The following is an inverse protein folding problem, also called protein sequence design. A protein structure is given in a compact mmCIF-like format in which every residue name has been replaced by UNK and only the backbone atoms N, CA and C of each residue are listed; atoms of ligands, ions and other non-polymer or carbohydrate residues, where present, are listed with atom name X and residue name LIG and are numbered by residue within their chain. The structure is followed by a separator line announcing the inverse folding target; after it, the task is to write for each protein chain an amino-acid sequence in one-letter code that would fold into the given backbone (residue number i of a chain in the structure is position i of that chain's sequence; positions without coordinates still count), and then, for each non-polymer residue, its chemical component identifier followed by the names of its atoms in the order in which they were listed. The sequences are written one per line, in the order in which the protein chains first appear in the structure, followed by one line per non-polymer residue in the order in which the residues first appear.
data_IF_566750134774
#
_entry.id   IF_566750134774
#
_cell.length_a   1.000
_cell.length_b   1.000
_cell.length_c   1.000
_cell.angle_alpha   90.00
_cell.angle_beta   90.00
_cell.angle_gamma   90.00
#
_symmetry.space_group_name_H-M   'P 1'
#
loop_
_entity.id
_entity.type
_entity.pdbx_description
1 polymer ?
#
# COMPACT_ATOMS: atom_id res chain seq x y z
N UNK A 1 7.51 -6.97 -24.29
CA UNK A 1 6.78 -7.10 -24.01
C UNK A 1 5.31 -6.17 -24.26
N UNK A 2 4.50 -6.34 -24.84
CA UNK A 2 3.21 -5.61 -25.44
C UNK A 2 2.75 -4.36 -23.88
N UNK A 3 2.56 -4.74 -23.29
CA UNK A 3 2.51 -3.71 -21.85
C UNK A 3 1.31 -4.33 -21.32
N UNK A 4 0.10 -5.51 -22.49
CA UNK A 4 -1.26 -5.86 -21.92
C UNK A 4 -1.26 -7.58 -21.30
N UNK A 5 -2.11 -7.01 -20.18
CA UNK A 5 -2.70 -7.74 -19.55
C UNK A 5 -3.36 -8.97 -19.45
N UNK A 6 -2.97 -10.07 -20.01
CA UNK A 6 -3.90 -11.67 -19.94
C UNK A 6 -4.13 -11.91 -18.83
N UNK A 7 -4.77 -12.06 -17.40
CA UNK A 7 -6.08 -12.89 -16.84
C UNK A 7 -6.68 -12.05 -16.37
N UNK A 8 -7.72 -12.80 -16.54
CA UNK A 8 -9.02 -12.40 -16.11
C UNK A 8 -9.38 -12.27 -14.15
N UNK A 9 -9.18 -11.57 -13.95
CA UNK A 9 -9.58 -11.18 -12.59
C UNK A 9 -10.68 -10.00 -12.07
N UNK A 10 -11.74 -10.87 -11.32
CA UNK A 10 -13.25 -10.17 -10.74
C UNK A 10 -14.09 -10.63 -11.09
N UNK A 11 -14.78 -9.93 -10.17
CA UNK A 11 -16.63 -9.99 -10.36
C UNK A 11 -16.82 -9.53 -11.42
N UNK A 12 -17.59 -10.76 -12.29
CA UNK A 12 -18.17 -10.17 -13.85
C UNK A 12 -18.88 -8.69 -14.26
N UNK A 13 -19.31 -8.52 -12.95
CA UNK A 13 -20.17 -7.52 -12.91
C UNK A 13 -19.53 -6.15 -13.12
N UNK A 14 -18.08 -6.06 -12.73
CA UNK A 14 -16.66 -4.94 -12.79
C UNK A 14 -16.25 -5.12 -13.86
N UNK A 15 -15.83 -6.02 -14.52
CA UNK A 15 -15.32 -5.90 -15.57
C UNK A 15 -15.33 -5.54 -16.75
N UNK A 16 -14.54 -4.56 -17.12
CA UNK A 16 -14.33 -4.17 -18.81
C UNK A 16 -14.52 -4.94 -20.19
N UNK A 17 -15.50 -4.55 -20.89
CA UNK A 17 -15.95 -5.24 -22.13
C UNK A 17 -14.56 -6.07 -22.94
N UNK A 18 -13.60 -5.52 -22.90
CA UNK A 18 -12.64 -5.68 -23.53
C UNK A 18 -11.48 -6.38 -23.12
N UNK A 19 -11.65 -7.16 -21.30
CA UNK A 19 -11.30 -7.63 -20.43
C UNK A 19 -11.89 -9.39 -20.78
N UNK A 20 -12.86 -9.17 -21.43
CA UNK A 20 -13.79 -10.05 -21.76
C UNK A 20 -13.30 -11.08 -22.86
N UNK A 21 -12.62 -9.87 -24.06
CA UNK A 21 -12.71 -10.20 -25.02
C UNK A 21 -10.84 -10.98 -24.84
N UNK A 22 -10.68 -11.07 -24.18
CA UNK A 22 -9.20 -12.22 -24.16
C UNK A 22 -8.29 -11.89 -24.75
N UNK A 23 -8.39 -10.88 -25.22
CA UNK A 23 -7.04 -10.33 -26.38
C UNK A 23 -5.68 -9.61 -26.01
N UNK A 24 -6.01 -9.64 -24.64
CA UNK A 24 -5.08 -8.82 -23.85
C UNK A 24 -5.50 -7.28 -23.90
N UNK A 25 -5.33 -6.08 -22.50
CA UNK A 25 -5.77 -5.67 -22.94
C UNK A 25 -5.48 -4.50 -21.62
N UNK A 26 -5.62 -3.24 -22.04
CA UNK A 26 -5.05 -1.64 -21.47
C UNK A 26 -5.54 -1.64 -19.76
N UNK A 27 -4.62 -2.15 -19.09
CA UNK A 27 -4.96 -2.46 -17.97
C UNK A 27 -5.82 -0.58 -16.90
N UNK A 28 -5.05 0.23 -17.80
CA UNK A 28 -5.36 1.80 -17.35
C UNK A 28 -6.81 2.12 -17.51
N UNK A 29 -7.16 1.61 -18.67
CA UNK A 29 -8.38 1.79 -19.34
C UNK A 29 -9.67 0.91 -18.47
N UNK A 30 -9.20 -0.19 -18.56
CA UNK A 30 -10.08 -1.13 -17.76
C UNK A 30 -10.30 -0.76 -16.06
N UNK A 31 -9.24 -0.39 -15.69
CA UNK A 31 -9.55 0.59 -13.89
C UNK A 31 -10.59 1.58 -13.89
N UNK A 32 -10.11 2.30 -15.10
CA UNK A 32 -11.09 3.34 -15.54
C UNK A 32 -12.90 2.80 -15.37
N UNK A 33 -13.30 2.17 -16.36
CA UNK A 33 -14.67 1.19 -16.16
C UNK A 33 -14.56 1.08 -14.84
N UNK A 34 -14.16 -0.21 -14.16
CA UNK A 34 -14.28 -0.92 -13.02
C UNK A 34 -14.73 0.30 -12.14
N UNK A 35 -13.93 1.57 -11.81
CA UNK A 35 -14.09 2.92 -11.04
C UNK A 35 -15.74 3.45 -11.21
N UNK A 36 -15.89 3.55 -12.75
CA UNK A 36 -17.08 3.73 -12.51
C UNK A 36 -17.97 3.03 -12.99
N UNK A 37 -17.97 1.60 -12.74
CA UNK A 37 -19.25 0.60 -11.58
C UNK A 37 -19.39 1.32 -10.61
N UNK A 38 -17.96 1.35 -9.87
CA UNK A 38 -18.33 1.47 -8.67
C UNK A 38 -18.94 2.94 -8.19
N UNK A 39 -17.99 4.07 -8.79
CA UNK A 39 -19.35 5.26 -9.03
C UNK A 39 -20.81 5.09 -8.68
N UNK A 40 -21.20 4.27 -10.04
CA UNK A 40 -22.35 4.10 -10.15
C UNK A 40 -23.36 3.49 -9.05
N UNK A 41 -22.68 2.44 -8.35
CA UNK A 41 -23.41 1.43 -7.25
C UNK A 41 -23.07 2.94 -5.87
N UNK A 42 -22.10 3.69 -5.78
CA UNK A 42 -22.22 4.29 -4.31
C UNK A 42 -23.61 5.30 -4.91
N UNK A 43 -24.04 6.20 -6.11
CA UNK A 43 -24.51 6.88 -6.63
C UNK A 43 -26.12 6.08 -6.76
N UNK A 44 -26.27 5.31 -7.06
CA UNK A 44 -27.72 4.37 -6.83
C UNK A 44 -28.04 3.21 -6.16
N UNK A 45 -27.18 2.92 -5.75
CA UNK A 45 -27.58 1.26 -4.73
C UNK A 45 -27.67 0.28 -5.20
N UNK A 46 -27.03 0.20 -6.50
CA UNK A 46 -27.23 -0.92 -7.29
C UNK A 46 -26.54 -1.11 -8.21
N UNK A 47 -26.30 -2.07 -9.06
CA UNK A 47 -25.91 -2.43 -10.58
C UNK A 47 -26.12 -1.75 -11.23
N UNK A 48 -25.31 -1.47 -11.91
CA UNK A 48 -25.46 -0.61 -13.72
C UNK A 48 -25.96 -2.36 -14.20
N UNK A 49 -25.42 -3.25 -14.41
CA UNK A 49 -25.18 -4.45 -15.41
C UNK A 49 -25.33 -5.49 -13.90
N UNK A 50 -26.66 -6.25 -14.24
CA UNK A 50 -26.49 -7.43 -13.56
C UNK A 50 -27.66 -8.10 -14.30
N UNK A 51 -27.43 -9.75 -14.02
CA UNK A 51 -28.13 -10.52 -14.52
C UNK A 51 -27.51 -12.10 -14.17
N UNK A 52 -28.77 -12.89 -13.88
CA UNK A 52 -28.35 -13.93 -13.06
C UNK A 52 -27.38 -15.35 -14.28
N UNK A 53 -27.90 -14.79 -15.61
CA UNK A 53 -27.54 -15.60 -16.78
C UNK A 53 -26.07 -14.65 -17.22
N UNK A 54 -24.60 -15.22 -17.19
CA UNK A 54 -23.30 -14.59 -17.49
C UNK A 54 -23.77 -14.27 -19.08
N UNK A 55 -24.15 -14.85 -20.07
CA UNK A 55 -24.24 -14.70 -21.00
C UNK A 55 -24.91 -13.51 -21.71
N UNK A 56 -26.26 -13.12 -20.91
CA UNK A 56 -26.58 -11.91 -20.35
C UNK A 56 -26.13 -11.16 -20.42
N UNK A 57 -25.78 -11.01 -19.06
CA UNK A 57 -24.52 -10.33 -18.43
C UNK A 57 -23.54 -9.31 -19.70
N UNK A 58 -22.98 -10.37 -20.13
CA UNK A 58 -22.04 -10.34 -21.06
C UNK A 58 -22.08 -9.29 -22.51
N UNK A 59 -23.66 -9.25 -22.59
CA UNK A 59 -24.60 -8.62 -23.46
C UNK A 59 -24.52 -7.25 -23.32
N UNK A 60 -24.91 -6.89 -22.31
CA UNK A 60 -25.35 -5.69 -21.16
C UNK A 60 -23.37 -5.01 -21.21
N UNK A 61 -23.23 -5.81 -20.86
CA UNK A 61 -21.71 -5.34 -20.49
C UNK A 61 -21.11 -4.60 -21.83
N UNK A 62 -21.07 -5.83 -23.13
CA UNK A 62 -20.58 -4.98 -24.21
C UNK A 62 -21.15 -4.08 -24.77
N UNK A 63 -22.55 -4.04 -24.73
CA UNK A 63 -23.98 -2.57 -25.03
C UNK A 63 -23.50 -1.85 -24.32
N UNK A 64 -23.34 -1.76 -22.71
CA UNK A 64 -23.11 -0.26 -22.29
C UNK A 64 -23.80 0.49 -21.94
N UNK A 65 -25.31 -0.25 -22.29
CA UNK A 65 -26.91 0.81 -22.16
C UNK A 65 -26.41 0.87 -20.26
N UNK A 66 -26.34 2.03 -20.39
CA UNK A 66 -26.27 2.14 -18.90
C UNK A 66 -27.67 3.23 -18.57
N UNK A 67 -29.15 2.87 -17.75
CA UNK A 67 -29.66 3.42 -17.09
C UNK A 67 -29.78 4.19 -16.23
N UNK A 68 -28.91 5.54 -15.92
CA UNK A 68 -29.21 5.95 -15.13
C UNK A 68 -30.28 6.63 -14.18
N UNK A 69 -30.74 6.16 -12.44
CA UNK A 69 -31.43 7.02 -11.82
C UNK A 69 -31.95 8.15 -12.14
N UNK A 70 -33.41 8.40 -11.68
CA UNK A 70 -33.71 10.17 -12.07
C UNK A 70 -33.17 11.47 -11.13
N UNK A 71 -32.63 10.66 -10.31
CA UNK A 71 -31.79 11.68 -9.13
C UNK A 71 -30.24 11.49 -9.20
N UNK A 72 -30.17 11.09 -10.50
CA UNK A 72 -28.29 11.25 -10.94
C UNK A 72 -28.39 12.79 -11.35
N UNK A 73 -28.05 13.95 -10.96
CA UNK A 73 -27.28 15.02 -11.82
C UNK A 73 -26.83 14.76 -13.16
N UNK A 74 -27.65 15.89 -14.23
CA UNK A 74 -27.07 15.76 -15.48
C UNK A 74 -25.47 15.98 -15.30
N UNK A 75 -24.70 16.43 -15.08
CA UNK A 75 -22.98 16.04 -14.51
C UNK A 75 -23.01 14.89 -14.35
N UNK A 76 -23.30 14.27 -13.71
CA UNK A 76 -22.91 12.79 -12.86
C UNK A 76 -23.53 12.01 -13.95
N UNK A 77 -24.47 12.12 -14.94
CA UNK A 77 -24.92 10.90 -15.89
C UNK A 77 -23.64 11.04 -17.31
N UNK A 78 -23.69 12.36 -17.23
CA UNK A 78 -22.40 12.57 -18.66
C UNK A 78 -21.22 11.94 -18.31
N UNK A 79 -20.78 12.42 -17.39
CA UNK A 79 -19.53 11.10 -16.52
C UNK A 79 -19.35 10.03 -16.54
N UNK A 80 -20.75 9.66 -16.14
CA UNK A 80 -20.69 8.11 -15.78
C UNK A 80 -20.51 7.28 -17.30
N UNK A 81 -21.63 8.34 -18.25
CA UNK A 81 -21.75 7.69 -19.84
C UNK A 81 -20.04 7.64 -20.37
N UNK A 82 -19.54 8.55 -20.21
CA UNK A 82 -17.83 8.79 -20.60
C UNK A 82 -17.08 7.72 -20.02
N UNK A 83 -17.44 7.69 -18.69
CA UNK A 83 -16.41 6.29 -18.14
C UNK A 83 -16.57 4.91 -18.74
N UNK A 84 -18.04 4.88 -18.73
CA UNK A 84 -18.71 3.60 -19.25
C UNK A 84 -18.77 3.44 -20.67
N UNK A 85 -17.80 4.05 -21.55
CA UNK A 85 -17.90 3.85 -22.95
C UNK A 85 -16.77 2.49 -23.41
N UNK A 86 -18.15 1.65 -24.00
CA UNK A 86 -17.63 0.04 -24.21
C UNK A 86 -16.27 0.46 -24.93
N UNK A 87 -15.81 1.58 -26.09
CA UNK A 87 -14.69 1.53 -26.43
C UNK A 87 -13.55 2.02 -25.76
N UNK A 88 -11.90 1.28 -25.27
CA UNK A 88 -11.10 1.44 -24.70
C UNK A 88 -11.04 2.75 -24.80
N UNK A 89 -10.47 3.18 -26.42
CA UNK A 89 -9.92 3.77 -26.98
C UNK A 89 -10.73 5.16 -27.19
N UNK A 90 -11.48 5.54 -27.47
CA UNK A 90 -13.08 6.82 -26.50
C UNK A 90 -12.90 6.96 -25.20
N UNK A 91 -13.00 6.21 -24.54
CA UNK A 91 -13.36 5.61 -22.96
C UNK A 91 -12.06 7.01 -22.67
N UNK A 92 -12.88 7.47 -21.72
CA UNK A 92 -12.74 9.24 -20.59
C UNK A 92 -10.93 8.23 -19.90
N UNK A 93 -9.96 9.27 -19.76
CA UNK A 93 -9.03 8.86 -19.18
C UNK A 93 -9.00 9.48 -17.72
N UNK A 94 -8.16 8.83 -17.04
CA UNK A 94 -7.89 9.49 -15.07
C UNK A 94 -7.83 11.38 -15.17
N UNK A 95 -6.86 11.67 -16.38
CA UNK A 95 -6.34 13.21 -16.51
C UNK A 95 -7.74 13.98 -16.62
N UNK A 96 -8.33 13.55 -17.87
CA UNK A 96 -9.91 13.93 -17.78
C UNK A 96 -10.96 14.34 -17.45
N UNK A 97 -10.85 13.01 -16.19
CA UNK A 97 -11.96 12.78 -15.18
C UNK A 97 -11.13 13.67 -14.25
N UNK A 98 -10.19 14.06 -14.09
CA UNK A 98 -9.75 14.86 -13.09
C UNK A 98 -10.44 16.51 -13.22
N UNK A 99 -10.55 16.76 -14.63
CA UNK A 99 -10.85 17.77 -15.24
C UNK A 99 -12.56 17.89 -15.77
N UNK A 100 -13.55 17.08 -14.85
CA UNK A 100 -14.96 17.39 -15.71
C UNK A 100 -15.11 18.30 -14.24
N UNK A 101 -15.92 19.05 -14.59
CA UNK A 101 -17.16 19.51 -13.93
C UNK A 101 -17.54 19.09 -12.72
N UNK A 102 -18.27 18.04 -12.98
CA UNK A 102 -19.17 17.15 -11.90
C UNK A 102 -17.82 16.40 -10.71
N UNK A 103 -16.95 16.13 -11.28
CA UNK A 103 -15.42 15.67 -10.18
C UNK A 103 -15.03 16.70 -9.65
N UNK A 104 -14.84 17.86 -10.14
CA UNK A 104 -14.02 18.96 -9.45
C UNK A 104 -15.15 19.73 -8.19
N UNK A 105 -16.55 19.21 -8.29
CA UNK A 105 -17.19 19.79 -6.98
C UNK A 105 -16.75 19.64 -6.01
N UNK A 106 -16.56 20.36 -4.91
CA UNK A 106 -16.22 20.11 -3.74
C UNK A 106 -14.72 19.14 -3.68
N UNK A 107 -14.33 18.53 -4.48
CA UNK A 107 -13.14 18.04 -4.98
C UNK A 107 -11.80 18.81 -4.03
N UNK A 108 -10.73 18.18 -3.13
CA UNK A 108 -9.63 18.09 -2.19
C UNK A 108 -8.71 17.18 -2.85
N UNK A 109 -8.02 17.93 -3.68
CA UNK A 109 -6.62 16.56 -4.15
C UNK A 109 -6.62 16.12 -2.53
N UNK A 110 -6.56 14.59 -2.33
CA UNK A 110 -5.65 14.16 -1.61
C UNK A 110 -4.30 14.83 -0.96
N UNK A 111 -3.66 15.57 0.06
CA UNK A 111 -2.52 15.88 0.05
C UNK A 111 -1.70 14.89 -0.12
N UNK A 112 -0.51 15.35 -1.23
CA UNK A 112 0.02 14.06 -1.97
C UNK A 112 1.54 14.39 -0.52
N UNK A 113 1.37 13.52 0.29
CA UNK A 113 2.60 12.82 0.21
C UNK A 113 2.94 11.80 -0.19
N UNK A 114 4.08 12.48 -1.52
CA UNK A 114 4.12 11.71 -2.78
C UNK A 114 4.74 10.09 -2.30
N UNK A 115 3.53 9.48 -3.30
CA UNK A 115 3.62 8.07 -3.57
C UNK A 115 5.03 8.10 -4.73
N UNK A 116 6.00 8.33 -4.18
CA UNK A 116 7.01 8.11 -5.07
C UNK A 116 8.49 7.41 -4.48
N UNK A 117 8.21 6.17 -4.78
CA UNK A 117 9.90 5.05 -4.53
C UNK A 117 9.92 5.28 -2.67
N UNK A 118 9.46 4.80 -2.11
CA UNK A 118 9.36 4.66 -0.91
C UNK A 118 11.12 5.55 -0.28
N UNK A 119 11.41 6.56 -0.49
CA UNK A 119 12.60 7.37 -1.06
C UNK A 119 13.13 7.19 0.38
N UNK A 120 14.44 7.07 0.39
CA UNK A 120 15.32 7.43 1.36
C UNK A 120 15.52 8.41 2.51
N UNK A 121 14.74 9.52 1.51
CA UNK A 121 14.46 11.13 1.93
C UNK A 121 13.55 11.20 3.35
N UNK A 122 12.66 10.10 2.99
CA UNK A 122 11.60 10.91 4.61
C UNK A 122 11.92 10.86 5.31
N UNK A 123 12.95 9.60 5.88
CA UNK A 123 13.62 9.59 7.15
C UNK A 123 14.64 10.41 7.30
N UNK A 124 15.34 10.74 6.29
CA UNK A 124 16.32 11.60 6.30
C UNK A 124 15.81 13.16 6.66
N UNK A 125 14.91 13.67 5.70
CA UNK A 125 14.56 15.15 6.00
C UNK A 125 14.25 15.55 7.35
N UNK A 126 12.75 14.24 8.25
CA UNK A 126 12.64 13.65 9.40
C UNK A 126 13.83 14.57 10.40
N UNK A 127 14.76 13.94 10.34
CA UNK A 127 16.21 14.18 10.91
C UNK A 127 17.55 15.17 10.50
N UNK A 128 17.33 15.54 9.33
CA UNK A 128 18.19 16.31 8.80
C UNK A 128 17.67 18.08 8.35
N UNK A 129 16.37 18.00 9.40
CA UNK A 129 15.70 19.63 9.21
C UNK A 129 16.73 20.23 10.35
N UNK A 130 17.82 21.18 9.38
CA UNK A 130 18.63 22.12 9.87
C UNK A 130 17.37 22.85 10.60
N UNK A 131 17.59 23.26 11.94
CA UNK A 131 17.52 24.30 12.78
C UNK A 131 16.90 25.45 12.07
N UNK A 132 15.70 25.66 11.50
CA UNK A 132 15.00 26.95 10.87
C UNK A 132 13.73 26.48 10.81
N UNK A 133 12.44 26.78 11.28
CA UNK A 133 11.05 27.21 11.69
C UNK A 133 10.04 25.95 10.41
N UNK A 134 10.10 24.72 11.19
CA UNK A 134 9.09 23.92 11.43
C UNK A 134 8.50 23.65 12.42
N UNK A 135 7.72 23.86 12.76
CA UNK A 135 7.11 23.22 14.46
C UNK A 135 6.99 21.43 13.74
N UNK A 136 8.32 20.72 14.27
CA UNK A 136 8.07 19.07 14.27
C UNK A 136 6.71 18.56 15.35
N UNK A 137 5.22 18.83 14.37
CA UNK A 137 3.77 18.25 14.99
C UNK A 137 4.31 16.71 15.48
N UNK A 138 4.26 16.92 16.87
CA UNK A 138 4.50 16.07 17.43
C UNK A 138 2.95 14.79 17.30
N UNK A 139 3.21 13.60 16.64
CA UNK A 139 2.36 13.00 15.97
C UNK A 139 1.70 12.31 17.47
N UNK A 140 0.31 12.20 17.66
CA UNK A 140 -0.49 11.52 19.08
C UNK A 140 -0.31 9.89 18.74
N UNK A 141 -0.64 9.83 17.34
CA UNK A 141 -0.64 8.06 16.68
C UNK A 141 0.04 7.98 15.35
N UNK A 142 0.70 6.64 15.54
CA UNK A 142 1.35 6.36 13.79
C UNK A 142 0.28 5.96 12.92
N UNK A 143 1.06 6.33 11.86
CA UNK A 143 0.52 6.75 10.66
C UNK A 143 -0.32 5.00 10.07
N UNK A 144 -1.62 5.12 9.40
CA UNK A 144 -2.49 4.08 9.54
C UNK A 144 -2.04 3.44 8.17
N UNK A 145 -1.46 2.26 8.01
CA UNK A 145 -1.56 1.25 7.03
C UNK A 145 -2.78 0.84 6.64
N UNK A 146 -2.92 0.97 5.61
CA UNK A 146 -4.29 0.28 4.77
C UNK A 146 -4.10 -1.29 3.94
N UNK A 147 -4.74 -1.56 4.03
CA UNK A 147 -4.80 -2.93 3.00
C UNK A 147 -3.73 -2.76 1.76
N UNK A 148 -4.20 -1.49 1.01
CA UNK A 148 -3.64 -1.18 0.11
C UNK A 148 -2.19 -1.35 0.21
N UNK A 149 -1.61 -0.43 0.66
CA UNK A 149 -0.56 -0.06 1.68
C UNK A 149 0.40 -1.26 1.90
N UNK A 150 -0.58 -2.47 2.93
CA UNK A 150 0.01 -3.53 3.09
C UNK A 150 0.41 -4.36 1.45
N UNK A 151 -0.71 -4.29 0.82
CA UNK A 151 0.08 -5.29 -0.27
C UNK A 151 0.96 -4.63 -1.63
N UNK A 152 1.05 -3.38 -0.85
CA UNK A 152 2.40 -2.41 -2.13
C UNK A 152 3.83 -2.81 -1.55
N UNK A 153 3.49 -3.31 -0.41
CA UNK A 153 4.75 -4.03 0.29
C UNK A 153 5.09 -5.55 0.02
N UNK A 154 4.37 -6.28 0.33
CA UNK A 154 4.19 -7.58 -0.11
C UNK A 154 4.64 -8.25 -1.67
N UNK A 155 5.75 -8.50 -1.44
CA UNK A 155 6.20 -9.19 -2.90
C UNK A 155 5.05 -10.72 -3.28
N UNK A 156 4.39 -10.60 -4.62
CA UNK A 156 3.43 -11.51 -4.69
C UNK A 156 2.45 -11.87 -3.88
N UNK A 157 1.63 -10.73 -3.34
CA UNK A 157 0.74 -11.13 -2.04
C UNK A 157 1.34 -12.08 -1.17
N UNK A 158 2.23 -12.13 -0.47
CA UNK A 158 3.06 -12.91 0.47
C UNK A 158 3.17 -12.13 1.91
N UNK A 159 2.44 -12.74 2.46
CA UNK A 159 1.87 -11.67 4.10
C UNK A 159 2.70 -12.25 4.85
N UNK A 160 3.89 -13.73 4.62
CA UNK A 160 5.01 -14.24 4.85
C UNK A 160 5.98 -13.22 5.82
N UNK A 161 6.33 -12.61 5.23
CA UNK A 161 7.05 -11.27 6.07
C UNK A 161 6.28 -10.31 6.99
N UNK A 162 5.24 -10.97 7.18
CA UNK A 162 4.43 -9.89 8.70
C UNK A 162 4.83 -10.76 10.01
N UNK A 163 5.76 -12.75 9.67
CA UNK A 163 5.58 -13.65 10.56
C UNK A 163 7.14 -13.90 10.56
N UNK A 164 7.80 -14.32 11.39
CA UNK A 164 8.78 -14.50 11.69
C UNK A 164 8.91 -16.32 11.11
N UNK A 165 9.55 -16.20 9.72
CA UNK A 165 9.43 -17.24 8.93
C UNK A 165 10.94 -17.08 8.55
N UNK A 166 12.07 -18.01 8.53
CA UNK A 166 13.36 -17.77 8.08
C UNK A 166 13.72 -17.39 6.53
N UNK A 167 14.27 -15.85 6.39
CA UNK A 167 14.88 -15.64 5.09
C UNK A 167 15.71 -16.15 5.05
N UNK A 168 15.60 -17.23 4.65
CA UNK A 168 16.55 -17.90 3.29
C UNK A 168 16.36 -17.75 1.87
N UNK A 169 16.58 -17.14 1.39
CA UNK A 169 16.61 -16.63 0.32
C UNK A 169 17.41 -15.49 -0.41
N UNK A 170 16.80 -14.69 -0.15
CA UNK A 170 16.97 -13.10 -0.85
C UNK A 170 17.45 -12.21 0.04
N UNK A 171 18.48 -11.23 -0.25
CA UNK A 171 19.64 -10.40 0.19
C UNK A 171 18.60 -9.02 0.38
N UNK A 172 17.86 -8.97 1.33
CA UNK A 172 16.32 -7.71 0.87
C UNK A 172 17.28 -6.49 1.60
N UNK A 173 17.57 -5.31 1.14
CA UNK A 173 17.38 -3.89 2.13
C UNK A 173 16.45 -3.48 3.23
N UNK A 174 15.21 -4.19 2.77
CA UNK A 174 14.64 -3.68 3.76
C UNK A 174 13.75 -5.14 4.87
N UNK A 175 13.23 -5.25 5.61
CA UNK A 175 11.97 -6.00 6.31
C UNK A 175 11.16 -5.77 7.77
N UNK A 176 10.49 -6.21 7.68
CA UNK A 176 8.89 -6.01 8.58
C UNK A 176 8.57 -6.84 9.41
N UNK A 177 8.17 -6.72 10.57
CA UNK A 177 7.50 -7.63 11.43
C UNK A 177 6.18 -7.20 12.11
N UNK A 178 5.16 -7.92 12.24
CA UNK A 178 4.13 -7.70 13.38
C UNK A 178 3.92 -7.76 14.95
N UNK A 179 3.46 -7.02 15.50
CA UNK A 179 3.61 -6.73 17.08
C UNK A 179 2.34 -6.32 17.48
N UNK A 180 1.86 -7.25 18.64
CA UNK A 180 0.30 -6.71 19.10
C UNK A 180 0.88 -5.23 20.04
N UNK A 181 1.99 -5.03 20.69
CA UNK A 181 2.41 -4.68 21.73
C UNK A 181 1.72 -2.71 21.44
N UNK A 182 1.95 -2.05 22.20
CA UNK A 182 1.69 -0.29 22.12
C UNK A 182 3.28 0.14 20.66
N UNK A 183 2.66 0.94 20.52
CA UNK A 183 3.79 1.79 19.48
C UNK A 183 5.04 2.32 20.46
N UNK A 184 4.82 2.58 21.67
CA UNK A 184 5.70 3.15 22.68
C UNK A 184 6.38 2.25 23.45
N UNK A 185 6.12 0.80 23.75
CA UNK A 185 6.51 -0.26 24.22
C UNK A 185 7.40 -1.05 23.01
N UNK A 186 6.99 -1.23 21.88
CA UNK A 186 7.82 -1.49 20.68
C UNK A 186 9.17 -0.54 20.25
N UNK A 187 9.15 0.69 20.57
CA UNK A 187 9.82 2.03 20.32
C UNK A 187 11.01 1.37 21.48
N UNK A 188 10.46 1.30 22.54
CA UNK A 188 11.74 1.15 23.87
C UNK A 188 12.28 -0.21 23.36
N UNK A 189 11.58 -0.99 23.49
CA UNK A 189 12.06 -2.16 23.23
C UNK A 189 13.56 -2.48 22.08
N UNK A 190 12.89 -1.64 20.96
CA UNK A 190 14.02 -2.00 19.39
C UNK A 190 15.52 -0.92 20.14
N UNK A 191 15.14 0.01 20.88
CA UNK A 191 15.97 0.89 21.45
C UNK A 191 17.39 -0.09 22.96
N UNK A 192 16.54 -0.88 23.76
CA UNK A 192 16.94 -1.62 24.65
C UNK A 192 17.46 -2.61 23.68
N UNK A 193 17.13 -3.15 22.75
CA UNK A 193 17.65 -4.33 21.93
C UNK A 193 19.10 -3.75 21.01
N UNK A 194 19.10 -2.43 20.81
CA UNK A 194 20.00 -1.74 20.19
C UNK A 194 21.17 -1.41 20.35
N UNK A 195 21.28 -1.27 22.06
CA UNK A 195 22.19 -0.42 22.47
C UNK A 195 23.69 -2.39 23.05
N UNK A 196 23.44 -3.57 23.06
CA UNK A 196 23.84 -4.13 23.73
C UNK A 196 24.94 -4.98 22.12
N UNK A 197 24.22 -4.39 20.91
CA UNK A 197 24.64 -4.24 19.84
C UNK A 197 25.31 -3.18 19.05
N UNK A 198 25.46 -2.51 19.70
CA UNK A 198 26.37 -0.66 19.21
C UNK A 198 26.08 0.19 18.54
N UNK A 199 24.69 -0.42 18.70
CA UNK A 199 23.95 1.02 17.65
C UNK A 199 23.01 2.25 18.55
N UNK A 200 23.29 2.95 18.15
CA UNK A 200 22.67 4.29 18.36
C UNK A 200 21.80 4.76 18.08
N UNK A 201 21.12 5.29 18.69
CA UNK A 201 19.09 5.31 18.22
C UNK A 201 18.37 6.64 18.63
N UNK A 202 18.27 7.11 17.35
CA UNK A 202 17.31 8.64 17.32
C UNK A 202 16.04 8.39 17.01
N UNK A 203 15.49 8.57 17.75
CA UNK A 203 13.49 8.88 17.97
C UNK A 203 13.16 10.02 17.45
N UNK A 204 12.22 10.16 16.64
CA UNK A 204 11.07 11.16 16.15
C UNK A 204 9.84 11.03 15.62
N UNK A 205 8.57 11.26 16.68
CA UNK A 205 7.59 10.34 16.58
C UNK A 205 7.37 9.00 16.27
N UNK A 206 6.94 8.29 15.56
CA UNK A 206 7.04 6.87 15.27
C UNK A 206 8.46 6.04 14.42
N UNK A 207 9.11 6.70 14.18
CA UNK A 207 10.36 6.87 13.15
C UNK A 207 11.78 6.54 14.39
N UNK A 208 12.84 6.12 13.90
CA UNK A 208 14.05 5.93 14.46
C UNK A 208 14.82 5.71 13.25
N UNK A 209 16.13 6.14 13.72
CA UNK A 209 17.46 5.84 12.54
C UNK A 209 18.64 5.33 13.93
N UNK A 210 18.64 4.14 13.20
CA UNK A 210 19.82 3.34 14.03
C UNK A 210 21.33 3.42 13.30
N UNK A 211 21.53 3.41 13.83
CA UNK A 211 23.40 3.99 13.14
C UNK A 211 24.29 2.83 14.06
N UNK A 212 25.25 2.32 13.37
CA UNK A 212 25.75 1.19 14.20
C UNK A 212 27.29 2.12 14.81
N UNK A 213 28.28 1.83 15.67
CA UNK A 213 29.57 2.28 16.20
C UNK A 213 30.53 1.61 15.29
N UNK A 214 30.56 0.98 14.71
CA UNK A 214 31.05 -0.13 13.70
C UNK A 214 31.63 0.39 12.49
N UNK A 215 32.56 1.16 11.76
CA UNK A 215 32.75 0.99 10.32
C UNK A 215 32.66 -0.14 9.58
N UNK A 216 31.93 -0.14 8.64
CA UNK A 216 31.71 -1.52 7.92
C UNK A 216 32.37 -1.55 6.51
N UNK A 217 32.03 -2.63 6.15
CA UNK A 217 32.78 -2.07 4.17
C UNK A 217 32.24 -1.23 3.59
N UNK A 218 31.07 -0.78 3.75
CA UNK A 218 30.33 0.32 2.89
C UNK A 218 30.15 1.53 3.36
N UNK A 219 31.05 1.70 4.98
CA UNK A 219 30.97 2.32 6.12
C UNK A 219 29.97 2.40 7.38
N UNK A 220 29.42 3.09 8.30
CA UNK A 220 28.63 2.13 9.39
C UNK A 220 27.65 2.32 8.83
N UNK A 221 26.80 0.79 9.28
CA UNK A 221 25.84 0.53 8.94
C UNK A 221 24.37 1.69 10.14
N UNK A 222 24.02 2.28 8.92
CA UNK A 222 22.34 2.88 9.38
C UNK A 222 20.71 2.33 9.01
N UNK A 223 20.26 2.09 9.81
CA UNK A 223 18.76 1.70 9.27
C UNK A 223 17.69 2.23 10.49
N UNK A 224 17.10 2.80 9.54
CA UNK A 224 15.78 3.41 9.29
C UNK A 224 14.51 2.44 10.12
N UNK A 225 13.94 3.12 11.08
CA UNK A 225 12.98 2.11 11.38
C UNK A 225 11.27 2.48 11.56
N UNK A 226 10.48 2.60 11.30
CA UNK A 226 8.82 3.44 11.31
C UNK A 226 7.76 2.19 11.51
N UNK A 227 7.14 2.43 12.88
CA UNK A 227 5.76 2.02 12.97
C UNK A 227 4.26 2.46 12.69
N UNK A 228 3.90 1.48 11.78
CA UNK A 228 2.48 2.18 11.63
C UNK A 228 0.97 1.28 12.47
N UNK A 229 -0.15 1.81 12.44
CA UNK A 229 -0.78 0.97 12.87
C UNK A 229 -1.89 0.21 11.75
N UNK A 230 -1.88 -0.98 11.87
CA UNK A 230 -2.74 -1.98 11.07
C UNK A 230 -3.91 -2.05 11.66
N UNK A 231 -4.22 -2.03 12.61
CA UNK A 231 -5.68 -2.37 13.49
C UNK A 231 -5.02 -1.80 14.77
N UNK A 232 -6.28 -1.72 16.04
CA UNK A 232 -6.11 -0.68 17.22
C UNK A 232 -5.25 -1.71 18.08
N UNK A 233 -5.06 -2.75 17.94
CA UNK A 233 -3.99 -3.73 18.81
C UNK A 233 -3.33 -4.61 17.86
N UNK A 234 -2.88 -3.85 16.68
CA UNK A 234 -2.06 -4.58 15.61
C UNK A 234 -1.61 -3.65 15.17
N UNK A 235 0.06 -3.54 14.89
CA UNK A 235 1.18 -2.81 14.65
C UNK A 235 2.17 -3.19 13.66
N UNK A 236 2.91 -2.81 12.51
CA UNK A 236 3.58 -3.04 11.79
C UNK A 236 4.92 -2.48 11.84
N UNK A 237 6.12 -2.62 12.11
CA UNK A 237 7.59 -2.21 11.78
C UNK A 237 8.03 -2.36 11.20
N UNK A 238 8.43 -1.23 10.10
CA UNK A 238 9.08 -1.77 9.02
C UNK A 238 11.03 -1.17 8.99
N UNK A 239 11.47 -1.67 8.91
CA UNK A 239 13.21 -1.47 9.23
C UNK A 239 14.11 -1.60 7.71
N UNK A 240 14.42 -0.66 7.23
CA UNK A 240 15.41 -0.11 6.11
C UNK A 240 16.66 0.06 6.30
N UNK A 241 17.56 -0.75 5.32
CA UNK A 241 18.73 -0.02 5.45
C UNK A 241 19.16 1.24 4.39
N UNK A 242 19.70 2.59 5.24
CA UNK A 242 19.55 3.45 4.66
C UNK A 242 21.28 3.76 4.64
N UNK A 243 22.27 3.08 4.83
CA UNK A 243 23.03 2.97 5.07
C UNK A 243 24.44 1.85 5.30
N UNK A 244 25.54 2.10 4.49
CA UNK A 244 26.13 0.62 4.70
C UNK A 244 25.90 -0.35 3.79
N UNK A 245 26.72 -1.39 4.08
CA UNK A 245 26.73 -2.97 3.35
C UNK A 245 25.25 -4.00 3.79
N UNK A 246 24.82 -4.53 2.70
CA UNK A 246 23.74 -5.27 3.05
C UNK A 246 23.70 -6.65 3.42
N UNK A 247 24.70 -7.19 3.41
CA UNK A 247 25.03 -8.36 4.32
C UNK A 247 25.17 -8.15 5.78
N UNK A 248 25.76 -6.77 6.20
CA UNK A 248 25.58 -6.30 7.40
C UNK A 248 24.72 -6.27 7.93
N UNK A 249 23.88 -5.59 7.00
CA UNK A 249 22.10 -5.54 7.83
C UNK A 249 21.50 -6.57 8.13
N UNK A 250 21.58 -7.42 7.37
CA UNK A 250 20.81 -8.77 8.01
C UNK A 250 21.80 -9.54 8.41
N UNK A 251 22.73 -9.68 8.78
CA UNK A 251 23.50 -10.23 10.30
C UNK A 251 23.31 -9.35 10.85
N UNK A 252 23.11 -7.92 11.18
CA UNK A 252 22.11 -7.31 12.15
C UNK A 252 21.06 -7.15 12.27
N UNK A 253 20.38 -7.48 11.53
CA UNK A 253 18.71 -7.97 11.78
C UNK A 253 18.85 -9.86 12.36
N UNK A 254 19.29 -10.62 11.98
CA UNK A 254 19.52 -11.66 12.74
C UNK A 254 19.67 -12.05 14.08
N UNK A 255 20.01 -10.94 14.47
CA UNK A 255 20.71 -10.81 15.86
C UNK A 255 19.81 -9.86 17.19
N UNK A 256 19.06 -8.45 16.56
CA UNK A 256 18.49 -7.96 16.55
C UNK A 256 16.93 -8.53 16.64
N UNK A 257 16.56 -9.39 15.41
CA UNK A 257 15.03 -9.88 15.75
C UNK A 257 15.38 -11.42 17.15
N UNK A 258 16.42 -11.89 17.35
CA UNK A 258 16.82 -12.60 18.44
C UNK A 258 16.38 -11.76 19.66
N UNK A 259 16.66 -10.52 19.55
CA UNK A 259 16.67 -9.81 21.28
C UNK A 259 14.88 -9.40 21.05
N UNK A 260 14.07 -9.33 19.99
CA UNK A 260 12.84 -8.36 20.25
C UNK A 260 11.51 -9.77 19.88
N UNK A 261 12.20 -11.06 20.15
CA UNK A 261 11.26 -12.16 20.81
C UNK A 261 10.04 -11.49 21.19
N UNK A 262 9.92 -11.21 22.26
CA UNK A 262 9.06 -10.69 22.83
C UNK A 262 7.99 -9.83 22.56
N UNK A 263 8.35 -9.15 21.06
CA UNK A 263 7.25 -7.74 20.57
C UNK A 263 6.69 -9.05 19.73
N UNK A 264 7.73 -9.76 18.75
CA UNK A 264 7.31 -10.03 17.20
C UNK A 264 6.51 -10.92 17.39
N UNK A 265 4.83 -10.90 16.54
CA UNK A 265 4.14 -11.90 17.01
C UNK A 265 4.31 -13.26 16.00
N UNK A 266 4.15 -13.93 16.74
CA UNK A 266 4.37 -15.49 16.39
C UNK A 266 3.04 -15.90 15.98
N UNK A 267 2.89 -16.42 14.56
CA UNK A 267 1.29 -17.31 14.45
C UNK A 267 1.84 -18.65 15.59
N UNK A 268 0.51 -18.78 16.57
CA UNK A 268 0.83 -19.85 17.11
C UNK A 268 1.13 -21.33 16.06
N UNK A 269 1.28 -22.28 15.77
CA UNK A 269 1.56 -23.49 15.22
C UNK A 269 0.77 -24.34 15.87
N UNK A 270 -0.66 -24.16 14.74
CA UNK A 270 -1.59 -24.81 15.22
C UNK A 270 -1.26 -26.35 15.42
N UNK A 271 -1.34 -26.96 16.72
CA UNK A 271 -0.65 -28.53 16.87
C UNK A 271 -1.79 -29.00 15.86
N UNK A 272 -2.11 -29.45 14.67
CA UNK A 272 -3.41 -30.53 14.52
C UNK A 272 -3.06 -31.68 15.29
N UNK A 273 -4.19 -31.09 16.23
CA UNK A 273 -4.27 -32.56 16.80
C UNK A 273 -4.58 -33.59 16.29
N UNK A 274 -4.33 -34.92 15.81
CA UNK A 274 -4.22 -36.01 14.97
C UNK A 274 -5.80 -36.58 15.54
#
# INVERSE_FOLDING_TARGET
EDGLLHTACGTPNYVAPEVLADKGYDGMAADVWSCGIILFVLMAGYLPFDDPNLMTLYKLITRANVSCPPWFSTGARNLIKRILDPNPHTRITIAQILEDEWFKKDYKPPHSEHNEDVSLEDVDAAFDSSEEHLVAERREKPESMNAFALISRSEGFNLGNLFEKEMMGMVKRETSFASQRTPQEIMSKIEEACGPLGFNVRKQNYKMKLKGDKTGRKGHLSVATEVFEVAPTLHMVELRKTGGDTLEFHSFYKNFSSELKDIVWKTESNTIAK
#
